data_IF_373107880418
#
_entry.id   IF_373107880418
#
_cell.length_a   1.000
_cell.length_b   1.000
_cell.length_c   1.000
_cell.angle_alpha   90.00
_cell.angle_beta   90.00
_cell.angle_gamma   90.00
#
_symmetry.space_group_name_H-M   'P 1'
#
loop_
_entity.id
_entity.type
_entity.pdbx_description
1 polymer ?
#
# COMPACT_ATOMS: atom_id res chain seq x y z
N UNK A 1 6.52 -12.33 -7.18
CA UNK A 1 5.67 -12.61 -5.66
C UNK A 1 4.15 -12.08 -5.95
N UNK A 2 3.64 -12.85 -5.96
CA UNK A 2 2.05 -12.05 -5.94
C UNK A 2 1.49 -11.81 -4.22
N UNK A 3 1.28 -10.97 -4.37
CA UNK A 3 0.96 -11.00 -2.69
C UNK A 3 -0.82 -11.17 -2.59
N UNK A 4 -1.61 -11.19 -1.09
CA UNK A 4 -2.33 -10.66 -0.78
C UNK A 4 -2.88 -9.83 0.23
N UNK A 5 -3.57 -8.71 -0.09
CA UNK A 5 -3.75 -7.96 0.80
C UNK A 5 -5.00 -7.40 1.18
N UNK A 6 -5.17 -7.17 2.50
CA UNK A 6 -5.82 -5.95 3.22
C UNK A 6 -5.30 -4.81 3.42
N UNK A 7 -5.69 -3.45 2.93
CA UNK A 7 -5.13 -2.21 2.89
C UNK A 7 -5.81 -1.01 2.92
N UNK A 8 -5.58 0.05 3.56
CA UNK A 8 -5.66 1.18 3.69
C UNK A 8 -5.00 2.10 3.56
N UNK A 9 -5.21 3.51 2.86
CA UNK A 9 -4.35 4.59 2.38
C UNK A 9 -5.43 5.42 2.97
N UNK A 10 -4.42 6.11 3.73
CA UNK A 10 -5.10 7.60 3.82
C UNK A 10 -4.09 8.92 3.86
N UNK A 11 -4.17 10.16 3.63
CA UNK A 11 -3.48 11.35 3.60
C UNK A 11 -3.46 12.10 5.00
N UNK A 12 -2.35 12.48 5.32
CA UNK A 12 -2.01 13.46 6.60
C UNK A 12 -3.11 13.60 7.29
N UNK A 13 -4.03 14.43 6.67
CA UNK A 13 -5.12 14.91 7.32
C UNK A 13 -6.60 13.82 7.52
N UNK A 14 -6.17 12.39 7.74
CA UNK A 14 -6.72 11.24 7.86
C UNK A 14 -7.43 11.04 7.01
N UNK A 15 -8.23 11.82 5.86
CA UNK A 15 -9.11 11.09 4.49
C UNK A 15 -8.79 10.00 4.04
N UNK A 16 -9.24 9.12 3.65
CA UNK A 16 -9.31 7.75 3.26
C UNK A 16 -9.16 7.97 1.76
N UNK A 17 -7.96 7.49 0.78
CA UNK A 17 -8.10 7.58 -0.82
C UNK A 17 -8.26 6.25 -1.22
N UNK A 18 -7.91 4.98 -0.49
CA UNK A 18 -8.18 4.32 -1.00
C UNK A 18 -8.34 2.98 0.07
N UNK A 19 -9.37 1.91 0.03
CA UNK A 19 -9.20 1.15 1.54
C UNK A 19 -9.63 -0.14 0.42
N UNK A 20 -8.91 -1.27 0.62
CA UNK A 20 -9.20 -2.74 0.25
C UNK A 20 -11.13 -3.69 1.16
N UNK A 21 -10.24 -2.67 2.53
CA UNK A 21 -11.19 -3.23 3.79
C UNK A 21 -12.48 -2.14 3.63
N UNK A 22 -12.79 -1.21 3.38
CA UNK A 22 -14.25 -1.04 3.12
C UNK A 22 -14.51 -1.15 1.77
N UNK A 23 -14.21 -2.11 0.55
CA UNK A 23 -15.25 -2.87 -0.20
C UNK A 23 -15.07 -3.73 0.03
N UNK A 24 -14.77 -4.43 1.58
CA UNK A 24 -14.71 -5.98 1.79
C UNK A 24 -14.02 -6.98 1.04
N UNK A 25 -13.34 -6.93 0.26
CA UNK A 25 -12.33 -8.03 -0.52
C UNK A 25 -10.98 -7.38 -0.54
N UNK A 26 -10.16 -8.45 -0.27
CA UNK A 26 -8.33 -8.04 -0.18
C UNK A 26 -7.98 -8.17 -1.75
N UNK A 27 -7.29 -7.74 -1.79
CA UNK A 27 -6.60 -7.16 -2.89
C UNK A 27 -5.33 -7.99 -3.72
N UNK A 28 -4.78 -8.39 -4.86
CA UNK A 28 -3.74 -9.02 -5.09
C UNK A 28 -3.01 -8.21 -5.58
N UNK A 29 -1.57 -8.46 -5.72
CA UNK A 29 -1.13 -7.35 -6.05
C UNK A 29 0.53 -7.84 -6.70
N UNK A 30 1.34 -7.94 -7.72
CA UNK A 30 2.79 -8.33 -7.87
C UNK A 30 3.21 -7.13 -7.30
N UNK A 31 4.26 -7.82 -6.57
CA UNK A 31 5.18 -7.10 -5.50
C UNK A 31 5.92 -6.27 -6.35
N UNK A 32 5.81 -5.93 -7.95
CA UNK A 32 6.98 -5.09 -8.54
C UNK A 32 6.16 -3.88 -8.97
N UNK A 33 4.27 -4.41 -8.84
CA UNK A 33 3.58 -3.56 -9.73
C UNK A 33 2.77 -2.54 -8.80
N UNK A 34 3.58 -2.26 -7.81
CA UNK A 34 3.02 -1.35 -6.56
C UNK A 34 4.42 -0.17 -6.35
N UNK A 35 4.12 0.77 -5.48
CA UNK A 35 4.65 1.87 -5.24
C UNK A 35 6.50 1.48 -4.44
N UNK A 36 7.30 1.90 -4.75
CA UNK A 36 7.92 1.63 -4.12
C UNK A 36 8.71 0.94 -2.53
N UNK A 37 7.56 2.18 -1.62
CA UNK A 37 7.29 2.05 -0.58
C UNK A 37 6.92 0.52 -0.08
N UNK A 38 5.74 0.10 -0.90
CA UNK A 38 5.05 -0.93 -0.80
C UNK A 38 6.41 -2.12 -0.97
N UNK A 39 7.09 -2.07 -2.38
CA UNK A 39 7.97 -3.12 -2.45
C UNK A 39 9.09 -3.36 -1.29
N UNK A 40 9.01 -2.21 -0.56
CA UNK A 40 10.31 -2.18 0.32
C UNK A 40 9.59 -3.32 1.73
N UNK A 41 8.61 -2.79 2.21
CA UNK A 41 7.50 -2.86 3.35
C UNK A 41 7.32 -4.56 3.15
N UNK A 42 6.44 -4.77 2.14
CA UNK A 42 6.19 -6.06 2.08
C UNK A 42 7.52 -7.38 1.71
N UNK A 43 8.98 -6.90 1.62
CA UNK A 43 9.74 -7.62 1.66
C UNK A 43 10.01 -8.18 3.26
N UNK A 44 9.53 -7.20 3.99
CA UNK A 44 9.67 -7.24 5.48
C UNK A 44 8.55 -8.02 6.35
N UNK A 45 7.63 -7.85 5.71
CA UNK A 45 6.12 -8.12 6.87
C UNK A 45 6.49 -9.85 6.57
N UNK A 46 6.05 -10.67 7.77
CA UNK A 46 5.68 -11.59 8.10
C UNK A 46 4.28 -12.12 7.22
N UNK A 47 3.71 -13.09 6.88
CA UNK A 47 2.53 -13.91 6.85
C UNK A 47 1.94 -13.16 7.72
N UNK A 48 0.57 -13.05 7.74
CA UNK A 48 -0.38 -12.36 8.90
C UNK A 48 -0.18 -10.94 9.55
N UNK A 49 0.63 -10.69 9.09
CA UNK A 49 1.19 -9.21 10.03
C UNK A 49 0.38 -8.14 9.74
N UNK A 50 0.17 -7.25 10.33
CA UNK A 50 -0.53 -5.93 10.53
C UNK A 50 0.51 -4.78 10.42
N UNK A 51 0.88 -4.52 9.68
CA UNK A 51 1.70 -3.02 9.54
C UNK A 51 1.05 -1.62 9.59
N UNK A 52 1.57 -0.41 10.29
CA UNK A 52 0.63 0.53 9.79
C UNK A 52 2.38 1.32 9.72
N UNK A 53 2.12 2.04 8.66
CA UNK A 53 3.71 2.48 8.05
C UNK A 53 3.20 4.17 7.10
N UNK A 54 4.35 4.56 7.08
CA UNK A 54 4.77 5.88 6.72
C UNK A 54 4.92 6.07 5.58
N UNK A 55 4.99 6.31 4.22
CA UNK A 55 5.29 6.30 3.22
C UNK A 55 5.93 7.70 2.34
N UNK A 56 7.01 8.27 2.41
CA UNK A 56 7.10 9.86 2.03
C UNK A 56 6.75 9.80 0.30
N UNK A 57 7.03 10.66 -0.04
CA UNK A 57 6.40 10.69 -1.45
C UNK A 57 7.19 10.57 -2.66
N UNK A 58 8.95 10.53 -2.44
CA UNK A 58 9.50 10.20 -3.28
C UNK A 58 9.30 8.18 -3.28
N UNK A 59 9.01 7.67 -2.62
CA UNK A 59 8.60 6.30 -2.58
C UNK A 59 7.07 5.80 -2.69
N UNK A 60 6.43 6.79 -3.11
CA UNK A 60 5.00 6.75 -3.28
C UNK A 60 5.09 7.18 -4.78
N UNK A 61 4.13 8.53 -4.80
CA UNK A 61 3.61 9.08 -6.62
C UNK A 61 4.55 10.32 -6.66
N UNK A 62 5.29 10.74 -5.78
CA UNK A 62 6.21 11.80 -5.99
C UNK A 62 6.08 13.03 -6.76
N UNK A 63 6.29 13.24 -7.55
CA UNK A 63 6.11 14.99 -7.89
C UNK A 63 4.80 14.53 -8.79
N UNK A 64 4.49 13.72 -9.39
CA UNK A 64 3.07 13.26 -9.98
C UNK A 64 2.21 13.43 -9.27
N UNK A 65 1.85 13.05 -7.66
CA UNK A 65 0.67 12.72 -7.54
C UNK A 65 -0.11 11.50 -8.02
N UNK A 66 -1.30 11.31 -7.79
CA UNK A 66 -2.01 10.24 -8.36
C UNK A 66 -3.75 10.60 -8.25
N UNK A 67 -4.58 10.94 -9.02
CA UNK A 67 -5.75 11.33 -9.20
C UNK A 67 -5.93 12.51 -8.18
N UNK A 68 -7.25 12.73 -8.48
CA UNK A 68 -7.69 13.95 -7.72
C UNK A 68 -7.03 13.73 -6.25
N UNK A 69 -7.13 13.19 -5.42
CA UNK A 69 -6.95 13.06 -3.61
C UNK A 69 -5.47 13.21 -3.59
N UNK A 70 -3.96 12.24 -3.81
CA UNK A 70 -3.03 12.04 -3.88
C UNK A 70 -2.43 13.64 -4.80
N UNK A 71 -2.08 14.84 -4.40
CA UNK A 71 -1.38 15.94 -4.93
C UNK A 71 0.38 15.78 -4.82
N UNK A 72 1.08 16.50 -5.63
CA UNK A 72 2.45 16.22 -5.85
C UNK A 72 2.88 16.49 -4.20
N UNK A 73 4.28 15.39 -4.26
CA UNK A 73 4.74 15.57 -3.28
C UNK A 73 4.24 15.13 -1.66
N UNK A 74 2.92 14.19 -1.79
CA UNK A 74 2.29 13.98 -0.34
C UNK A 74 2.92 12.59 0.18
N UNK A 75 3.41 12.96 1.21
CA UNK A 75 3.44 11.38 2.64
C UNK A 75 2.22 11.00 2.32
N UNK A 76 2.15 9.49 2.49
CA UNK A 76 0.69 8.64 2.50
C UNK A 76 1.26 7.88 3.77
N UNK A 77 0.27 7.63 4.24
CA UNK A 77 -0.52 6.54 5.43
C UNK A 77 -0.84 5.71 5.31
N UNK A 78 -0.16 4.14 5.21
CA UNK A 78 -0.89 3.21 4.88
C UNK A 78 -0.82 1.79 6.45
N UNK A 79 -2.44 1.18 6.39
CA UNK A 79 -2.21 0.31 7.07
C UNK A 79 -2.36 -1.50 6.25
N UNK A 80 -1.24 -2.10 6.64
CA UNK A 80 -1.13 -2.91 5.49
C UNK A 80 -1.25 -4.71 6.16
N UNK A 81 -2.14 -5.08 6.31
CA UNK A 81 -2.09 -6.68 6.69
C UNK A 81 -1.86 -7.71 5.29
N UNK A 82 -0.77 -8.48 5.62
CA UNK A 82 -0.51 -9.42 4.43
C UNK A 82 -0.87 -10.60 4.86
N UNK A 83 -2.06 -11.26 4.12
CA UNK A 83 -2.84 -12.38 3.93
C UNK A 83 -2.20 -13.68 3.55
N UNK A 84 -1.28 -13.37 2.15
CA UNK A 84 -0.74 -14.86 2.32
C UNK A 84 0.40 -14.06 0.42
N UNK A 85 1.09 -15.10 0.48
CA UNK A 85 2.44 -14.65 -0.56
C UNK A 85 1.92 -15.99 -1.65
N UNK A 86 1.36 -15.77 -2.68
CA UNK A 86 1.64 -16.45 -4.10
C UNK A 86 2.74 -16.61 -4.85
N UNK A 87 3.57 -17.77 -4.74
CA UNK A 87 4.41 -17.66 -5.43
C UNK A 87 4.46 -18.29 -6.78
N UNK A 88 4.36 -17.79 -7.89
CA UNK A 88 4.75 -18.44 -9.57
C UNK A 88 5.62 -19.07 -9.24
N UNK A 89 5.53 -20.30 -9.74
CA UNK A 89 6.73 -21.47 -10.46
C UNK A 89 6.65 -21.75 -12.17
#
# INVERSE_FOLDING_TARGET
DTVEVHYEGTLIDGSIFDSSIRRGEPASFPVTAVIPGWTQILQMMPVGSKWRVVIPAELAYGERGAGQMIEPNMTLIFIIQLLRIEDKQ
#
